data_IF_654976120203
#
_entry.id   IF_654976120203
#
_cell.length_a   1.000
_cell.length_b   1.000
_cell.length_c   1.000
_cell.angle_alpha   90.00
_cell.angle_beta   90.00
_cell.angle_gamma   90.00
#
_symmetry.space_group_name_H-M   'P 1'
#
loop_
_entity.id
_entity.type
_entity.pdbx_description
1 polymer ?
#
# COMPACT_ATOMS: atom_id res chain seq x y z
N UNK A 1 16.34 33.95 -28.18
CA UNK A 1 17.35 32.39 -27.84
C UNK A 1 16.26 31.88 -27.34
N UNK A 2 15.72 30.75 -27.61
CA UNK A 2 14.77 29.62 -27.42
C UNK A 2 15.36 28.85 -26.48
N UNK A 3 15.55 29.07 -25.41
CA UNK A 3 16.03 28.03 -24.22
C UNK A 3 15.35 27.35 -23.33
N UNK A 4 14.49 26.94 -24.07
CA UNK A 4 13.06 25.85 -23.93
C UNK A 4 13.38 24.34 -24.96
N UNK A 5 14.58 24.02 -24.98
CA UNK A 5 14.70 22.47 -25.57
C UNK A 5 14.81 21.43 -24.49
N UNK A 6 13.95 20.33 -25.13
CA UNK A 6 13.21 19.09 -24.96
C UNK A 6 15.22 18.43 -23.79
N UNK A 7 15.99 18.48 -24.24
CA UNK A 7 17.27 18.06 -22.89
C UNK A 7 17.53 19.22 -22.03
N UNK A 8 16.92 20.59 -22.05
CA UNK A 8 17.27 21.63 -20.93
C UNK A 8 16.05 21.46 -19.66
N UNK A 9 14.77 20.98 -20.11
CA UNK A 9 13.70 20.82 -19.44
C UNK A 9 14.13 19.26 -18.99
N UNK A 10 14.45 18.24 -19.34
CA UNK A 10 15.21 16.76 -18.81
C UNK A 10 15.93 17.07 -17.88
N UNK A 11 16.97 18.33 -18.01
CA UNK A 11 18.45 18.64 -17.02
C UNK A 11 18.20 19.29 -15.83
N UNK A 12 16.77 20.00 -16.23
CA UNK A 12 15.89 21.02 -14.47
C UNK A 12 15.47 19.58 -14.49
N UNK A 13 14.57 19.29 -14.71
CA UNK A 13 13.65 17.80 -13.91
C UNK A 13 14.94 16.91 -13.27
N UNK A 14 16.02 16.84 -13.78
CA UNK A 14 17.19 15.50 -12.86
C UNK A 14 17.19 16.42 -11.86
N UNK A 15 17.50 17.56 -11.97
CA UNK A 15 18.17 18.78 -10.64
C UNK A 15 17.31 18.20 -10.03
N UNK A 16 16.25 19.12 -10.44
CA UNK A 16 15.51 18.87 -9.34
C UNK A 16 14.42 17.78 -8.33
N UNK A 17 14.63 16.59 -9.23
CA UNK A 17 14.43 15.32 -8.66
C UNK A 17 15.92 14.34 -7.82
N UNK A 18 17.32 15.57 -7.81
CA UNK A 18 18.37 15.37 -7.24
C UNK A 18 19.16 14.03 -7.84
N UNK A 19 19.45 14.14 -9.18
CA UNK A 19 20.10 12.89 -9.91
C UNK A 19 21.19 13.59 -10.72
N UNK A 20 21.67 12.47 -10.73
CA UNK A 20 23.48 12.92 -11.22
C UNK A 20 23.83 11.63 -12.14
N UNK A 21 24.97 11.55 -11.96
CA UNK A 21 26.35 10.33 -12.97
C UNK A 21 25.69 9.17 -12.18
N UNK A 22 25.60 8.88 -10.89
CA UNK A 22 25.85 7.72 -10.53
C UNK A 22 24.23 6.97 -10.23
N UNK A 23 23.13 8.20 -10.43
CA UNK A 23 21.49 7.38 -10.66
C UNK A 23 21.75 6.49 -12.29
N UNK A 24 21.11 5.79 -11.96
CA UNK A 24 21.06 4.90 -13.11
C UNK A 24 18.96 5.02 -13.85
N UNK A 25 18.86 5.53 -14.83
CA UNK A 25 17.35 5.52 -15.35
C UNK A 25 16.77 4.70 -16.06
N UNK A 26 15.31 4.31 -16.27
CA UNK A 26 14.74 3.92 -17.37
C UNK A 26 14.01 4.52 -18.32
N UNK A 27 14.31 4.20 -19.15
CA UNK A 27 13.69 5.50 -20.34
C UNK A 27 12.33 4.63 -20.78
N UNK A 28 11.11 5.03 -20.75
CA UNK A 28 9.94 4.49 -21.16
C UNK A 28 10.14 4.51 -22.82
N UNK A 29 10.08 3.45 -23.93
CA UNK A 29 9.97 3.89 -25.13
C UNK A 29 8.67 3.67 -25.57
N UNK A 30 7.89 3.79 -26.27
CA UNK A 30 6.82 3.37 -27.22
C UNK A 30 7.09 3.11 -28.66
N UNK A 31 8.31 4.13 -29.40
CA UNK A 31 8.39 4.32 -30.62
C UNK A 31 7.86 5.31 -31.24
N UNK A 32 7.18 5.82 -30.46
CA UNK A 32 6.43 7.24 -31.07
C UNK A 32 6.99 8.38 -30.52
N UNK A 33 6.94 9.62 -31.40
CA UNK A 33 7.32 10.76 -31.71
C UNK A 33 8.01 11.24 -30.02
N UNK A 34 6.97 11.29 -29.37
CA UNK A 34 7.41 11.88 -27.89
C UNK A 34 8.28 11.11 -27.23
N UNK A 35 8.23 9.63 -27.02
CA UNK A 35 9.12 9.01 -26.60
C UNK A 35 10.74 8.87 -27.33
N UNK A 36 10.53 9.12 -28.57
CA UNK A 36 12.01 9.05 -29.10
C UNK A 36 12.77 10.44 -29.16
N UNK A 37 11.80 11.69 -29.09
CA UNK A 37 12.81 12.92 -28.51
C UNK A 37 13.37 12.88 -26.94
N UNK A 38 12.64 12.04 -25.80
CA UNK A 38 13.30 11.81 -25.04
C UNK A 38 14.20 11.05 -24.69
N UNK A 39 14.45 9.95 -26.03
CA UNK A 39 15.77 8.95 -25.85
C UNK A 39 16.95 10.38 -26.62
N UNK A 40 16.55 10.68 -27.90
CA UNK A 40 17.71 11.65 -27.78
C UNK A 40 17.97 12.79 -26.81
N UNK A 41 16.96 13.35 -25.78
CA UNK A 41 17.44 14.35 -24.84
C UNK A 41 18.41 13.63 -24.19
N UNK A 42 17.89 12.34 -23.72
CA UNK A 42 18.78 11.54 -22.71
C UNK A 42 20.01 11.24 -23.31
N UNK A 43 19.96 10.95 -24.27
CA UNK A 43 21.36 10.55 -25.28
C UNK A 43 22.27 12.14 -25.04
N UNK A 44 21.86 12.82 -25.59
CA UNK A 44 22.37 14.47 -25.34
C UNK A 44 23.09 15.08 -24.15
N UNK A 45 22.58 14.18 -22.87
CA UNK A 45 22.86 14.18 -22.02
C UNK A 45 24.43 13.74 -21.48
N UNK A 46 24.14 12.94 -21.91
CA UNK A 46 25.75 11.93 -21.31
C UNK A 46 27.04 12.79 -21.74
N UNK A 47 27.88 13.04 -20.49
CA UNK A 47 27.81 11.08 -19.57
C UNK A 47 26.75 11.95 -18.06
N UNK A 48 25.92 12.74 -18.24
CA UNK A 48 25.49 13.34 -16.78
C UNK A 48 24.43 12.35 -16.03
N UNK A 49 24.09 11.17 -16.36
CA UNK A 49 23.07 10.25 -16.10
C UNK A 49 23.28 8.73 -16.65
N UNK A 50 23.22 7.68 -16.00
CA UNK A 50 23.45 6.41 -16.71
C UNK A 50 21.98 5.94 -17.39
N UNK A 51 21.27 5.65 -18.11
CA UNK A 51 20.20 5.28 -18.90
C UNK A 51 20.08 4.39 -19.68
N UNK A 52 19.28 3.66 -19.52
CA UNK A 52 18.77 2.53 -20.39
C UNK A 52 17.69 2.59 -21.26
N UNK A 53 17.34 2.02 -22.20
CA UNK A 53 15.92 2.24 -22.84
C UNK A 53 15.25 0.85 -23.01
N UNK A 54 13.34 0.78 -22.13
CA UNK A 54 12.79 0.42 -22.35
C UNK A 54 11.37 0.09 -22.97
N UNK A 55 11.13 -1.01 -23.58
CA UNK A 55 10.05 -1.24 -24.93
C UNK A 55 9.37 -2.04 -24.29
N UNK A 56 7.84 -1.74 -23.47
CA UNK A 56 7.00 -2.95 -23.61
C UNK A 56 6.05 -3.27 -24.40
N UNK A 57 5.97 -4.39 -25.36
CA UNK A 57 5.45 -5.01 -26.33
C UNK A 57 4.10 -5.41 -25.71
N UNK A 58 2.69 -4.82 -26.34
CA UNK A 58 1.28 -5.17 -25.77
C UNK A 58 0.81 -6.35 -26.29
N UNK A 59 1.27 -6.53 -27.46
CA UNK A 59 0.80 -8.13 -28.09
C UNK A 59 -0.23 -7.97 -29.04
N UNK A 60 -1.00 -6.23 -28.71
CA UNK A 60 -2.48 -5.87 -29.09
C UNK A 60 -2.49 -5.76 -30.43
N UNK A 61 -1.40 -5.28 -31.51
CA UNK A 61 -1.07 -4.87 -32.97
C UNK A 61 -0.30 -5.85 -33.92
N UNK A 62 -0.46 -6.42 -35.21
CA UNK A 62 0.17 -7.17 -36.08
C UNK A 62 1.81 -6.54 -36.13
N UNK A 63 1.96 -4.74 -35.82
CA UNK A 63 3.28 -4.34 -36.30
C UNK A 63 3.87 -4.20 -34.88
N UNK A 64 3.51 -4.77 -33.88
CA UNK A 64 4.54 -4.15 -32.67
C UNK A 64 5.82 -5.05 -32.46
N UNK A 65 5.93 -5.72 -33.41
CA UNK A 65 7.45 -6.46 -33.09
C UNK A 65 8.08 -5.52 -34.36
N UNK A 66 8.19 -5.01 -35.95
CA UNK A 66 8.62 -4.10 -36.39
C UNK A 66 8.45 -2.95 -35.26
N UNK A 67 8.02 -2.22 -34.03
CA UNK A 67 8.07 -1.30 -33.17
C UNK A 67 9.18 -1.65 -32.52
N UNK A 68 9.47 -3.29 -31.77
CA UNK A 68 10.62 -3.32 -31.02
C UNK A 68 11.73 -3.51 -31.55
N UNK A 69 11.20 -3.50 -33.32
CA UNK A 69 12.58 -3.47 -33.84
C UNK A 69 13.40 -2.07 -33.67
N UNK A 70 12.70 -1.55 -34.42
CA UNK A 70 12.55 -0.05 -34.24
C UNK A 70 13.55 0.71 -33.17
N UNK A 71 12.92 0.48 -31.84
CA UNK A 71 13.33 1.07 -30.68
C UNK A 71 14.44 0.30 -30.68
N UNK A 72 14.96 -0.75 -30.44
CA UNK A 72 16.00 -1.53 -29.95
C UNK A 72 17.32 -0.68 -31.43
N UNK A 73 16.83 -0.44 -32.44
CA UNK A 73 17.73 -0.18 -33.21
C UNK A 73 18.13 1.37 -32.87
N UNK A 74 17.02 2.39 -33.13
CA UNK A 74 17.52 3.56 -32.20
C UNK A 74 18.16 4.21 -30.72
N UNK A 75 17.42 2.87 -29.97
CA UNK A 75 19.07 2.45 -28.80
C UNK A 75 20.08 2.78 -29.28
N UNK A 76 20.27 1.43 -29.82
CA UNK A 76 21.99 1.24 -30.33
C UNK A 76 22.18 1.94 -31.08
N UNK A 77 21.80 2.86 -31.93
CA UNK A 77 22.31 3.96 -32.80
C UNK A 77 23.28 4.99 -31.65
N UNK A 78 22.28 5.13 -30.58
CA UNK A 78 22.41 6.25 -29.16
C UNK A 78 23.70 5.79 -28.37
N UNK A 79 23.57 4.13 -28.57
CA UNK A 79 24.70 3.75 -27.43
C UNK A 79 23.72 3.73 -26.23
N UNK A 80 22.92 3.26 -26.13
CA UNK A 80 22.08 3.05 -24.99
C UNK A 80 21.62 1.83 -24.53
N UNK A 81 21.56 1.06 -23.87
CA UNK A 81 21.46 -0.04 -23.58
C UNK A 81 19.79 -0.55 -23.55
N UNK A 82 19.23 -1.72 -23.96
CA UNK A 82 17.79 -1.81 -24.70
C UNK A 82 17.62 -3.04 -23.70
N UNK A 83 16.11 -2.83 -23.02
CA UNK A 83 15.27 -3.81 -22.57
C UNK A 83 13.88 -3.90 -23.19
N UNK A 84 13.12 -4.62 -23.37
CA UNK A 84 12.26 -5.57 -24.07
C UNK A 84 11.29 -6.48 -22.88
N UNK A 85 9.92 -6.42 -22.58
CA UNK A 85 8.95 -7.10 -22.03
C UNK A 85 8.04 -7.46 -22.92
N UNK A 86 7.30 -8.37 -23.36
CA UNK A 86 6.24 -8.50 -24.39
C UNK A 86 5.21 -8.94 -23.05
N UNK A 87 3.86 -8.59 -22.99
CA UNK A 87 2.56 -8.67 -22.03
C UNK A 87 2.26 -9.85 -22.39
N UNK A 88 2.00 -10.97 -21.73
CA UNK A 88 0.95 -12.02 -22.43
C UNK A 88 -0.45 -11.90 -21.92
N UNK A 89 -1.25 -11.75 -22.61
CA UNK A 89 -2.84 -11.41 -23.40
C UNK A 89 -3.37 -12.75 -22.37
N UNK A 90 -3.54 -12.53 -21.21
CA UNK A 90 -4.31 -13.55 -19.86
C UNK A 90 -6.00 -13.63 -20.65
N UNK A 91 -6.49 -14.56 -21.01
CA UNK A 91 -8.29 -15.16 -21.67
C UNK A 91 -8.81 -14.44 -20.26
N UNK A 92 -9.26 -13.31 -20.68
CA UNK A 92 -10.19 -12.27 -19.56
C UNK A 92 -9.32 -11.08 -18.81
N UNK A 93 -10.21 -9.74 -19.88
CA UNK A 93 -9.82 -8.43 -19.08
C UNK A 93 -10.40 -8.00 -17.60
N UNK A 94 -10.52 -8.89 -16.63
CA UNK A 94 -12.02 -8.55 -15.51
C UNK A 94 -12.63 -7.33 -15.85
N UNK A 95 -12.80 -6.91 -15.06
CA UNK A 95 -13.92 -5.88 -14.44
C UNK A 95 -13.12 -4.62 -15.11
N UNK A 96 -11.76 -4.68 -15.44
CA UNK A 96 -11.17 -3.62 -15.75
C UNK A 96 -11.58 -2.79 -16.79
N UNK A 97 -11.27 -3.69 -18.47
CA UNK A 97 -11.10 -3.34 -19.53
C UNK A 97 -9.41 -3.19 -19.91
N UNK A 98 -9.61 -3.63 -21.42
CA UNK A 98 -8.49 -3.64 -22.11
C UNK A 98 -7.39 -2.93 -21.95
N UNK A 99 -7.82 -1.57 -21.62
CA UNK A 99 -6.87 -0.23 -22.08
C UNK A 99 -6.32 0.23 -20.89
N UNK A 100 -7.14 -0.36 -19.54
CA UNK A 100 -6.54 -0.09 -18.02
C UNK A 100 -5.80 -1.45 -17.50
N UNK A 101 -6.24 -2.52 -18.14
CA UNK A 101 -4.86 -4.14 -18.29
C UNK A 101 -3.54 -3.55 -18.57
N UNK A 102 -3.66 -2.93 -20.04
CA UNK A 102 -2.68 -2.66 -21.09
C UNK A 102 -1.88 -2.14 -19.98
N UNK A 103 -2.33 -0.71 -19.72
CA UNK A 103 -1.68 0.60 -18.44
C UNK A 103 -0.77 -0.35 -17.32
N UNK A 104 -1.80 -1.23 -16.73
CA UNK A 104 -1.26 -1.77 -15.68
C UNK A 104 0.35 -2.43 -15.93
N UNK A 105 0.04 -3.75 -16.82
CA UNK A 105 0.99 -4.37 -17.30
C UNK A 105 2.36 -3.73 -17.90
N UNK A 106 1.58 -2.51 -18.48
CA UNK A 106 3.02 -1.80 -18.87
C UNK A 106 3.89 -1.33 -17.66
N UNK A 107 3.53 -0.57 -16.18
CA UNK A 107 3.97 -0.11 -15.66
C UNK A 107 4.42 -1.54 -14.46
N UNK A 108 4.01 -2.57 -14.66
CA UNK A 108 4.57 -3.47 -13.64
C UNK A 108 6.07 -3.95 -14.83
N UNK A 109 5.95 -3.89 -16.00
CA UNK A 109 7.07 -4.60 -17.10
C UNK A 109 8.27 -3.49 -16.50
N UNK A 110 7.94 -2.35 -16.79
CA UNK A 110 8.89 -1.33 -16.39
C UNK A 110 9.27 -1.29 -15.15
N UNK A 111 8.42 -1.55 -14.01
CA UNK A 111 8.92 -1.76 -12.68
C UNK A 111 10.25 -2.69 -12.96
N UNK A 112 9.35 -3.77 -13.41
CA UNK A 112 10.42 -5.18 -13.27
C UNK A 112 12.28 -4.54 -14.20
N UNK A 113 11.88 -4.16 -15.01
CA UNK A 113 13.06 -3.93 -15.83
C UNK A 113 13.88 -2.55 -14.91
N UNK A 114 13.74 -1.58 -14.61
CA UNK A 114 14.37 -0.83 -14.01
C UNK A 114 14.72 -1.66 -12.57
N UNK A 115 13.95 -2.30 -12.12
CA UNK A 115 14.86 -3.35 -10.71
C UNK A 115 15.73 -3.95 -11.47
N UNK A 116 16.07 -4.30 -12.36
CA UNK A 116 17.05 -5.55 -13.22
C UNK A 116 18.13 -4.72 -13.22
N UNK A 117 18.10 -3.24 -13.67
CA UNK A 117 19.35 -2.40 -13.98
C UNK A 117 19.54 -2.03 -12.34
N UNK A 118 19.16 -1.75 -11.41
CA UNK A 118 18.95 -1.23 -10.24
C UNK A 118 18.45 0.11 -10.38
N UNK A 119 17.70 0.80 -11.31
CA UNK A 119 17.17 1.92 -11.77
C UNK A 119 15.83 2.05 -10.90
N UNK A 120 16.05 3.65 -9.86
CA UNK A 120 14.71 3.95 -8.81
C UNK A 120 13.88 4.79 -9.58
N UNK A 121 13.93 5.09 -10.69
CA UNK A 121 13.48 6.38 -11.68
C UNK A 121 13.46 6.02 -13.34
N UNK A 122 11.77 6.23 -13.39
CA UNK A 122 11.58 5.63 -14.80
C UNK A 122 11.42 7.02 -15.75
N UNK A 123 11.84 7.64 -16.37
CA UNK A 123 11.06 8.20 -17.34
C UNK A 123 10.25 8.49 -18.70
N UNK A 124 8.89 8.68 -18.55
CA UNK A 124 8.03 9.46 -19.82
C UNK A 124 7.93 10.37 -20.12
N UNK A 125 7.74 10.44 -21.45
CA UNK A 125 7.52 11.49 -22.53
C UNK A 125 6.11 12.61 -22.81
N UNK A 126 5.53 12.35 -21.14
CA UNK A 126 4.54 12.99 -20.99
C UNK A 126 4.38 14.08 -21.09
N UNK A 127 3.62 14.82 -22.23
CA UNK A 127 3.79 16.46 -22.30
C UNK A 127 2.47 17.17 -22.31
N UNK A 128 2.55 18.57 -22.27
CA UNK A 128 1.56 19.66 -21.58
C UNK A 128 0.06 19.46 -22.38
N UNK A 129 -0.08 19.08 -23.72
CA UNK A 129 -1.48 18.81 -24.02
C UNK A 129 -1.68 17.20 -23.19
N UNK A 130 -0.72 16.27 -22.75
CA UNK A 130 -1.38 15.42 -22.11
C UNK A 130 -1.83 15.43 -20.84
N UNK A 131 -1.47 16.70 -20.11
CA UNK A 131 -2.01 17.82 -19.18
C UNK A 131 -3.03 17.66 -19.60
N UNK A 132 -3.85 18.34 -20.39
CA UNK A 132 -4.82 18.91 -20.60
C UNK A 132 -6.01 17.75 -20.66
N UNK A 133 -5.23 16.75 -21.81
CA UNK A 133 -6.00 15.52 -22.01
C UNK A 133 -6.86 14.99 -20.49
N UNK A 134 -5.62 14.85 -19.73
CA UNK A 134 -5.64 13.85 -18.14
C UNK A 134 -7.10 15.02 -17.16
N UNK A 135 -6.01 16.68 -17.34
CA UNK A 135 -7.47 17.08 -16.77
C UNK A 135 -8.62 17.30 -17.21
N UNK A 136 -9.07 17.21 -18.45
CA UNK A 136 -10.33 16.98 -18.76
C UNK A 136 -11.18 16.12 -19.00
N UNK A 137 -10.41 14.51 -18.72
CA UNK A 137 -10.49 13.35 -19.01
C UNK A 137 -11.03 13.33 -17.17
N UNK A 138 -10.58 13.70 -16.42
CA UNK A 138 -11.28 13.71 -14.89
C UNK A 138 -12.13 14.94 -14.89
N UNK A 139 -12.26 15.86 -15.06
CA UNK A 139 -13.34 16.70 -15.03
C UNK A 139 -14.53 16.07 -15.33
N UNK A 140 -14.48 15.17 -16.62
CA UNK A 140 -16.13 14.77 -17.46
C UNK A 140 -16.46 13.32 -16.29
N UNK A 141 -15.28 13.13 -15.24
CA UNK A 141 -15.60 11.96 -14.49
C UNK A 141 -15.84 12.30 -13.07
N UNK A 142 -16.00 13.40 -13.01
CA UNK A 142 -16.50 14.79 -11.70
C UNK A 142 -15.08 14.36 -10.29
N UNK A 143 -14.33 14.05 -10.88
CA UNK A 143 -13.04 14.35 -10.01
C UNK A 143 -12.92 16.07 -9.41
N UNK A 144 -12.55 15.41 -7.75
CA UNK A 144 -12.70 16.91 -7.15
C UNK A 144 -10.67 16.94 -7.15
N UNK A 145 -10.42 17.86 -6.21
CA UNK A 145 -9.43 18.84 -6.65
C UNK A 145 -7.94 17.72 -6.72
N UNK A 146 -8.07 16.89 -6.30
CA UNK A 146 -6.69 16.23 -6.26
C UNK A 146 -6.87 15.26 -7.58
N UNK A 147 -7.93 15.23 -8.09
CA UNK A 147 -8.20 14.58 -9.64
C UNK A 147 -7.50 15.52 -10.52
N UNK A 148 -8.06 16.90 -10.25
CA UNK A 148 -7.81 18.12 -11.42
C UNK A 148 -6.32 18.58 -10.79
N UNK A 149 -6.11 18.42 -10.35
CA UNK A 149 -4.28 18.55 -10.13
C UNK A 149 -3.53 18.08 -11.30
N UNK A 150 -4.01 17.31 -12.04
CA UNK A 150 -3.35 16.67 -13.16
C UNK A 150 -2.36 15.55 -12.74
N UNK A 151 -1.60 14.99 -13.71
CA UNK A 151 -0.37 14.59 -13.66
C UNK A 151 0.70 15.72 -12.97
N UNK A 152 1.82 14.99 -12.00
CA UNK A 152 3.10 15.77 -11.16
C UNK A 152 4.39 15.54 -12.19
N UNK A 153 5.55 15.92 -12.24
CA UNK A 153 6.71 16.18 -13.22
C UNK A 153 7.50 14.90 -12.06
N UNK A 154 7.01 14.84 -11.01
CA UNK A 154 7.41 13.06 -10.12
C UNK A 154 5.91 12.41 -9.18
N UNK A 155 6.56 11.75 -9.67
CA UNK A 155 5.14 11.11 -8.80
C UNK A 155 5.70 9.42 -8.10
N UNK A 156 5.16 8.52 -7.31
CA UNK A 156 5.93 7.30 -7.06
C UNK A 156 4.87 6.79 -8.36
N UNK A 157 5.78 5.59 -8.64
CA UNK A 157 5.31 4.52 -10.04
C UNK A 157 4.25 3.47 -9.37
N UNK A 158 3.46 3.40 -9.90
CA UNK A 158 2.12 2.60 -9.91
C UNK A 158 2.70 0.85 -10.49
N UNK A 159 2.16 -0.14 -9.45
CA UNK A 159 2.42 -1.29 -8.67
C UNK A 159 4.50 -1.46 -8.96
N UNK A 160 4.91 -0.55 -8.30
CA UNK A 160 6.37 -0.97 -8.69
C UNK A 160 6.36 -1.18 -6.86
N UNK A 161 7.70 -1.24 -6.79
CA UNK A 161 8.15 -1.70 -4.72
C UNK A 161 8.43 0.34 -4.49
N UNK A 162 8.40 0.28 -3.23
CA UNK A 162 8.43 1.73 -2.53
C UNK A 162 9.81 2.17 -3.41
N UNK A 163 9.54 3.73 -2.74
CA UNK A 163 10.50 4.76 -3.13
C UNK A 163 11.06 3.99 -5.06
N UNK A 164 10.05 3.75 -5.71
CA UNK A 164 10.51 3.62 -6.88
C UNK A 164 9.32 4.88 -7.31
N UNK A 165 10.03 5.75 -8.62
CA UNK A 165 9.13 7.22 -8.91
C UNK A 165 9.30 7.26 -10.27
N UNK A 166 8.08 7.77 -10.97
CA UNK A 166 8.10 8.32 -12.61
C UNK A 166 8.39 9.97 -12.90
N UNK A 167 9.20 10.33 -13.85
CA UNK A 167 9.44 11.26 -13.41
C UNK A 167 9.20 11.72 -15.19
N UNK A 168 8.67 12.99 -15.61
CA UNK A 168 7.79 13.04 -16.72
C UNK A 168 8.36 15.00 -16.81
N UNK A 169 9.52 15.06 -17.62
CA UNK A 169 10.40 16.01 -17.70
C UNK A 169 9.56 17.00 -19.14
N UNK A 170 8.93 16.73 -19.78
CA UNK A 170 7.91 17.32 -20.59
C UNK A 170 6.89 17.95 -20.47
N UNK A 171 6.33 17.67 -19.06
CA UNK A 171 4.87 18.07 -18.74
C UNK A 171 4.49 19.65 -19.29
N UNK A 172 6.07 20.75 -19.42
CA UNK A 172 5.68 22.00 -19.42
C UNK A 172 5.42 22.34 -20.92
N UNK A 173 6.36 21.45 -21.74
CA UNK A 173 6.65 21.74 -23.30
C UNK A 173 5.46 21.10 -24.61
N UNK A 174 4.87 21.81 -24.83
CA UNK A 174 3.84 21.42 -26.08
C UNK A 174 4.17 20.48 -26.83
N UNK A 175 2.87 19.42 -27.48
CA UNK A 175 3.69 18.41 -28.74
C UNK A 175 3.78 19.22 -30.07
N UNK A 176 3.58 20.59 -30.08
CA UNK A 176 4.36 21.19 -31.16
C UNK A 176 6.06 21.48 -31.45
N UNK A 177 6.37 21.86 -29.95
CA UNK A 177 7.91 21.86 -29.59
C UNK A 177 8.38 21.03 -29.81
N UNK A 178 8.08 19.57 -29.25
CA UNK A 178 8.44 18.09 -29.20
C UNK A 178 8.39 18.34 -31.07
N UNK A 179 7.68 18.19 -31.97
CA UNK A 179 7.65 18.15 -32.98
C UNK A 179 8.22 18.88 -33.93
N UNK A 180 8.43 20.09 -33.51
CA UNK A 180 9.66 20.98 -34.16
C UNK A 180 10.85 20.50 -33.94
N UNK A 181 11.22 19.68 -32.88
CA UNK A 181 12.46 19.77 -32.05
C UNK A 181 13.03 18.57 -33.00
N UNK A 182 11.84 17.09 -33.15
CA UNK A 182 11.94 16.23 -33.48
C UNK A 182 12.85 16.28 -35.42
N UNK A 183 11.98 17.15 -35.84
CA UNK A 183 11.64 17.00 -37.36
C UNK A 183 13.43 18.34 -37.34
N UNK A 184 13.67 19.04 -36.83
CA UNK A 184 14.88 20.19 -36.90
C UNK A 184 15.95 18.91 -37.10
N UNK A 185 16.06 17.61 -35.77
CA UNK A 185 17.02 16.73 -35.77
C UNK A 185 16.95 16.08 -36.89
N UNK A 186 16.28 15.51 -37.57
CA UNK A 186 15.72 14.43 -38.05
C UNK A 186 15.60 12.87 -37.74
N UNK A 187 14.58 13.51 -36.42
CA UNK A 187 14.45 12.03 -35.45
C UNK A 187 13.37 11.31 -35.84
N UNK A 188 13.73 9.97 -36.16
CA UNK A 188 12.69 9.15 -36.77
C UNK A 188 11.25 8.65 -35.60
N UNK A 189 10.33 8.09 -36.22
CA UNK A 189 9.11 7.80 -35.07
C UNK A 189 8.46 6.60 -36.31
N UNK A 190 7.59 5.94 -35.20
CA UNK A 190 6.38 5.12 -35.82
C UNK A 190 5.10 5.88 -35.39
N UNK A 191 4.28 5.91 -36.07
CA UNK A 191 2.65 6.34 -35.92
C UNK A 191 1.93 4.78 -35.44
N UNK A 192 1.13 5.21 -34.37
CA UNK A 192 0.48 3.81 -33.95
C UNK A 192 -1.03 4.11 -34.71
N UNK A 193 -2.14 3.71 -35.53
CA UNK A 193 -2.59 3.85 -36.22
C UNK A 193 -3.88 4.19 -35.07
N UNK A 194 -3.63 3.24 -34.25
CA UNK A 194 -4.55 3.44 -33.13
C UNK A 194 -4.91 4.61 -32.45
N UNK A 195 -3.81 5.94 -32.47
CA UNK A 195 -4.16 6.96 -31.98
C UNK A 195 -5.14 7.77 -32.59
N UNK A 196 -6.11 7.46 -34.00
CA UNK A 196 -7.12 7.80 -34.49
C UNK A 196 -7.94 7.42 -34.26
N UNK A 197 -8.31 6.08 -33.67
CA UNK A 197 -9.66 5.86 -33.34
C UNK A 197 -10.50 6.55 -32.06
N UNK A 198 -11.49 7.15 -32.79
CA UNK A 198 -12.29 7.97 -31.74
C UNK A 198 -13.35 7.11 -30.58
N UNK A 199 -13.08 5.54 -30.69
CA UNK A 199 -14.02 4.84 -29.97
C UNK A 199 -13.29 5.38 -28.25
N UNK A 200 -12.40 5.55 -28.35
CA UNK A 200 -11.33 5.61 -27.22
C UNK A 200 -11.73 6.86 -26.84
N UNK A 201 -11.91 7.18 -25.50
CA UNK A 201 -12.43 8.42 -24.51
C UNK A 201 -11.67 9.72 -24.62
N UNK A 202 -9.77 8.91 -24.56
CA UNK A 202 -8.64 10.37 -25.00
C UNK A 202 -8.42 10.62 -26.20
N UNK A 203 -8.73 9.61 -26.95
CA UNK A 203 -8.50 10.22 -28.57
C UNK A 203 -9.93 11.16 -28.65
N UNK A 204 -11.16 11.43 -28.13
CA UNK A 204 -12.57 12.34 -28.39
C UNK A 204 -11.93 13.34 -27.37
N UNK A 205 -11.75 13.46 -26.30
CA UNK A 205 -10.59 14.56 -25.76
C UNK A 205 -9.60 15.00 -26.01
N UNK A 206 -8.73 14.52 -27.11
CA UNK A 206 -7.60 14.86 -27.93
C UNK A 206 -8.05 15.93 -28.48
N UNK A 207 -9.02 15.30 -29.43
CA UNK A 207 -9.77 16.22 -30.84
C UNK A 207 -10.38 17.93 -30.45
N UNK A 208 -11.14 16.95 -28.81
CA UNK A 208 -12.12 18.27 -28.77
C UNK A 208 -11.15 19.58 -28.41
N UNK A 209 -9.91 19.35 -27.34
CA UNK A 209 -8.89 20.07 -26.88
C UNK A 209 -7.91 20.69 -28.16
N UNK A 210 -7.65 19.86 -29.07
CA UNK A 210 -6.96 20.04 -29.62
C UNK A 210 -7.69 21.80 -31.03
N UNK A 211 -8.96 21.19 -31.26
CA UNK A 211 -10.05 22.29 -31.67
C UNK A 211 -10.45 23.19 -30.98
N UNK A 212 -10.19 23.35 -29.56
CA UNK A 212 -10.24 24.81 -28.45
C UNK A 212 -8.88 25.27 -28.99
N UNK A 213 -7.54 24.78 -28.98
CA UNK A 213 -6.12 25.29 -28.89
C UNK A 213 -6.15 26.28 -30.32
N UNK A 214 -6.56 25.28 -31.85
CA UNK A 214 -6.86 25.97 -32.72
C UNK A 214 -7.44 27.37 -32.93
N UNK A 215 -8.46 27.55 -32.55
CA UNK A 215 -9.60 28.31 -32.30
C UNK A 215 -9.48 29.79 -31.40
N UNK A 216 -8.36 29.71 -30.92
CA UNK A 216 -7.84 30.04 -30.08
C UNK A 216 -8.63 30.78 -28.48
N UNK A 217 -9.67 29.62 -28.37
CA UNK A 217 -10.57 28.92 -27.69
C UNK A 217 -9.83 28.77 -25.95
N UNK A 218 -8.90 28.28 -25.79
CA UNK A 218 -7.85 27.66 -24.67
C UNK A 218 -6.51 28.38 -25.43
N UNK A 219 -5.74 28.76 -24.44
CA UNK A 219 -4.38 29.19 -24.08
C UNK A 219 -4.01 28.00 -23.32
N UNK A 220 -2.52 27.13 -24.14
CA UNK A 220 -1.68 26.30 -23.04
C UNK A 220 -1.44 26.62 -22.30
N UNK A 221 -0.68 27.89 -22.01
CA UNK A 221 0.06 28.30 -20.67
C UNK A 221 -1.02 28.56 -19.70
N UNK A 222 -2.26 29.27 -20.10
CA UNK A 222 -2.84 29.44 -19.02
C UNK A 222 -3.42 28.51 -18.12
N UNK A 223 -3.86 27.35 -19.09
CA UNK A 223 -4.35 26.44 -18.77
C UNK A 223 -3.75 25.77 -17.88
N UNK A 224 -2.13 25.76 -18.35
CA UNK A 224 -0.97 24.99 -17.16
C UNK A 224 -0.78 25.48 -16.21
N UNK A 225 -0.81 26.97 -16.09
CA UNK A 225 -0.99 27.98 -14.81
C UNK A 225 -1.77 27.87 -14.28
N UNK A 226 -2.83 27.31 -14.34
CA UNK A 226 -4.07 27.21 -13.89
C UNK A 226 -4.26 25.78 -12.88
N UNK A 227 -3.28 24.81 -13.61
CA UNK A 227 -3.11 22.86 -13.36
C UNK A 227 -2.23 23.60 -12.22
N UNK A 228 -1.37 24.11 -12.22
CA UNK A 228 -0.07 24.74 -11.20
C UNK A 228 -0.45 25.39 -10.39
N UNK A 229 -1.32 26.10 -9.95
CA UNK A 229 -2.40 26.62 -8.82
C UNK A 229 -3.32 25.67 -7.91
N UNK A 230 -3.60 24.65 -8.57
CA UNK A 230 -4.95 23.34 -8.43
C UNK A 230 -3.69 22.59 -7.98
N UNK A 231 -2.21 22.01 -8.67
CA UNK A 231 -1.44 21.65 -7.93
C UNK A 231 -1.20 22.06 -6.41
N UNK A 232 -0.68 22.99 -6.33
CA UNK A 232 -0.15 23.65 -5.49
C UNK A 232 -1.55 23.49 -3.89
N UNK A 233 -2.82 24.22 -4.39
CA UNK A 233 -3.99 23.93 -3.39
C UNK A 233 -4.16 22.32 -2.82
N UNK A 234 -4.04 21.24 -3.98
CA UNK A 234 -3.87 19.99 -3.89
C UNK A 234 -2.57 19.80 -2.51
N UNK A 235 -1.22 20.02 -2.89
CA UNK A 235 -0.12 19.70 -1.91
C UNK A 235 -0.45 20.20 -0.63
N UNK A 236 -1.30 21.86 -0.37
CA UNK A 236 -1.47 21.93 0.87
C UNK A 236 -2.98 21.00 1.65
N UNK A 237 -3.58 20.99 1.19
CA UNK A 237 -4.68 19.82 1.02
C UNK A 237 -4.07 18.69 1.95
N UNK A 238 -3.25 18.09 1.21
CA UNK A 238 -2.57 16.78 1.64
C UNK A 238 -1.55 16.63 2.82
N UNK A 239 -1.16 17.60 2.83
CA UNK A 239 -0.08 18.18 3.95
C UNK A 239 -1.01 18.20 5.37
N UNK A 240 -2.21 19.43 5.27
CA UNK A 240 -3.24 19.47 6.30
C UNK A 240 -3.63 17.91 6.83
N UNK A 241 -4.04 17.08 5.42
CA UNK A 241 -4.42 15.98 5.93
C UNK A 241 -3.93 14.71 6.35
N UNK A 242 -2.23 14.88 6.48
CA UNK A 242 -1.32 13.81 6.79
C UNK A 242 -1.16 14.93 8.39
N UNK A 243 -1.17 15.92 8.55
CA UNK A 243 -0.93 16.22 9.84
C UNK A 243 -2.41 16.17 10.61
N UNK A 244 -3.18 16.03 10.43
CA UNK A 244 -4.74 15.56 11.28
C UNK A 244 -4.56 14.21 11.62
N UNK A 245 -4.00 13.41 10.24
CA UNK A 245 -3.96 12.22 10.56
C UNK A 245 -3.01 12.03 11.68
N UNK A 246 -1.46 12.05 11.30
CA UNK A 246 -0.64 12.42 12.23
C UNK A 246 -1.32 12.71 13.91
N UNK A 247 -2.12 13.99 14.00
CA UNK A 247 -2.55 14.31 15.57
C UNK A 247 -3.80 13.42 15.73
N UNK A 248 -4.38 12.50 14.99
CA UNK A 248 -5.38 11.76 15.58
C UNK A 248 -4.86 10.33 15.73
N UNK A 249 -3.65 10.10 15.74
CA UNK A 249 -2.84 8.78 15.27
C UNK A 249 -3.40 7.89 16.87
N UNK A 250 -3.37 6.88 17.02
CA UNK A 250 -3.19 6.37 18.66
C UNK A 250 -1.94 6.41 19.00
N UNK A 251 -1.42 6.60 19.73
CA UNK A 251 0.44 5.45 19.92
C UNK A 251 -0.24 4.46 21.59
N UNK A 252 0.38 3.63 21.11
CA UNK A 252 -0.09 2.75 22.03
C UNK A 252 1.40 2.58 22.47
N UNK A 253 1.64 2.20 24.22
CA UNK A 253 2.72 1.84 24.54
C UNK A 253 3.62 0.87 24.17
N UNK A 254 3.32 -0.44 23.56
CA UNK A 254 3.79 -1.33 23.34
C UNK A 254 4.32 -1.51 21.60
N UNK A 255 4.49 -0.37 21.04
CA UNK A 255 4.41 -0.94 19.47
C UNK A 255 6.22 -1.09 19.20
N UNK A 256 6.59 -2.11 18.87
CA UNK A 256 7.93 -2.33 18.39
C UNK A 256 7.25 -2.23 16.72
N UNK A 257 8.27 -1.29 15.94
CA UNK A 257 7.80 -0.98 14.96
C UNK A 257 7.13 -1.32 13.50
N UNK A 258 6.44 -2.87 13.82
CA UNK A 258 5.78 -3.64 12.85
C UNK A 258 4.66 -3.74 12.43
N UNK A 259 3.85 -1.94 13.21
CA UNK A 259 2.35 -2.02 12.49
C UNK A 259 2.54 -0.89 11.44
N UNK A 260 2.33 -1.51 9.98
CA UNK A 260 2.53 -0.59 9.09
C UNK A 260 1.59 0.42 9.02
N UNK A 261 0.45 0.09 10.07
CA UNK A 261 -1.14 1.06 9.92
C UNK A 261 -0.91 1.72 10.81
N UNK A 262 -1.16 3.03 11.54
CA UNK A 262 -1.45 3.78 11.82
C UNK A 262 -2.94 3.86 12.44
N UNK A 263 -3.90 3.21 13.77
CA UNK A 263 -4.67 3.60 14.47
C UNK A 263 -5.21 5.03 14.94
N UNK A 264 -6.48 5.34 14.06
CA UNK A 264 -7.25 6.47 14.70
C UNK A 264 -7.68 6.41 15.59
N UNK A 265 -7.68 7.54 16.29
CA UNK A 265 -8.97 8.30 17.43
C UNK A 265 -9.67 8.44 16.94
N UNK A 266 -11.21 7.69 17.31
CA UNK A 266 -12.38 8.76 16.61
C UNK A 266 -12.82 9.78 17.56
N UNK A 267 -12.48 10.06 18.25
CA UNK A 267 -12.51 11.29 19.25
C UNK A 267 -11.57 12.55 19.40
N UNK A 268 -10.46 12.11 19.01
CA UNK A 268 -9.51 13.28 17.79
C UNK A 268 -10.05 13.41 16.47
N UNK A 269 -10.46 12.40 15.93
CA UNK A 269 -11.04 12.43 14.29
C UNK A 269 -12.41 13.80 14.36
N UNK A 270 -13.13 12.99 15.40
CA UNK A 270 -15.04 14.14 15.87
C UNK A 270 -14.26 15.34 15.93
N UNK A 271 -13.31 15.75 16.62
CA UNK A 271 -12.53 17.35 16.64
C UNK A 271 -12.58 18.22 15.31
N UNK A 272 -12.36 17.54 14.36
CA UNK A 272 -11.78 18.29 13.25
C UNK A 272 -13.30 18.40 12.19
N UNK A 273 -13.34 19.81 11.48
CA UNK A 273 -14.47 19.53 10.80
C UNK A 273 -15.06 18.63 9.35
N UNK A 274 -16.37 19.00 8.95
CA UNK A 274 -16.30 17.91 7.91
C UNK A 274 -15.45 17.75 6.92
N UNK A 275 -14.78 19.04 6.16
CA UNK A 275 -14.01 19.05 5.49
C UNK A 275 -12.62 18.54 5.97
N UNK A 276 -12.03 18.60 6.62
CA UNK A 276 -10.87 18.41 7.08
C UNK A 276 -10.78 16.27 7.55
N UNK A 277 -12.10 16.34 8.35
CA UNK A 277 -12.23 14.69 8.21
C UNK A 277 -12.66 14.32 7.13
N UNK A 278 -13.14 14.23 6.43
CA UNK A 278 -13.29 13.54 5.26
C UNK A 278 -11.95 13.25 4.72
N UNK A 279 -11.13 14.66 4.13
CA UNK A 279 -9.81 14.35 3.24
C UNK A 279 -8.87 13.70 4.36
N UNK A 280 -8.55 13.77 5.72
CA UNK A 280 -8.03 13.16 6.53
C UNK A 280 -8.55 11.41 6.36
N UNK A 281 -9.52 11.36 5.82
CA UNK A 281 -10.16 9.97 5.89
C UNK A 281 -9.92 9.27 4.78
N UNK A 282 -9.70 10.08 3.67
CA UNK A 282 -9.07 9.83 2.57
C UNK A 282 -7.89 9.69 2.08
N UNK A 283 -6.76 10.46 2.73
CA UNK A 283 -5.41 10.23 2.97
C UNK A 283 -5.08 9.09 3.78
N UNK A 284 -5.50 8.35 4.83
CA UNK A 284 -5.69 7.36 5.82
C UNK A 284 -5.80 6.74 4.73
N UNK A 285 -6.90 6.01 4.03
CA UNK A 285 -7.16 5.48 3.17
C UNK A 285 -6.51 4.73 1.83
N UNK A 286 -5.51 6.12 1.75
CA UNK A 286 -4.46 5.97 0.50
C UNK A 286 -3.76 5.52 0.61
N UNK A 287 -2.79 5.87 2.16
CA UNK A 287 -1.59 5.21 2.91
C UNK A 287 -2.26 3.55 2.74
N UNK A 288 -3.16 3.33 3.19
CA UNK A 288 -3.43 1.50 3.84
C UNK A 288 -3.34 1.23 1.79
N UNK A 289 -3.44 1.44 1.15
CA UNK A 289 -3.02 1.25 -0.39
C UNK A 289 -4.55 1.07 -1.14
N UNK A 290 -5.51 1.44 -0.29
CA UNK A 290 -7.04 1.26 -0.95
C UNK A 290 -7.05 2.06 -2.08
N UNK A 291 -8.31 1.80 -3.07
CA UNK A 291 -8.34 2.70 -4.39
C UNK A 291 -9.29 3.55 -3.29
N UNK A 292 -8.83 4.90 -4.23
CA UNK A 292 -9.92 6.09 -3.43
C UNK A 292 -11.39 5.73 -3.45
N UNK A 293 -12.21 6.04 -2.40
CA UNK A 293 -13.84 5.98 -2.40
C UNK A 293 -14.29 6.97 -3.17
N UNK A 294 -15.39 7.10 -3.48
CA UNK A 294 -16.41 8.03 -4.43
C UNK A 294 -16.98 8.72 -2.86
N UNK A 295 -17.46 10.09 -3.01
CA UNK A 295 -17.75 10.71 -2.27
C UNK A 295 -19.06 10.49 -1.40
N UNK A 296 -19.86 9.12 -2.25
CA UNK A 296 -20.94 8.66 -1.39
C UNK A 296 -20.30 7.84 -0.91
N UNK A 297 -19.33 6.75 -1.14
CA UNK A 297 -18.43 5.60 -0.28
C UNK A 297 -17.68 6.59 0.66
N UNK A 298 -17.18 6.89 0.41
CA UNK A 298 -16.79 7.87 2.00
C UNK A 298 -17.59 8.62 2.81
N UNK A 299 -18.52 9.09 2.09
CA UNK A 299 -19.57 9.18 3.46
C UNK A 299 -20.28 8.28 4.07
N UNK A 300 -20.28 7.22 3.76
CA UNK A 300 -20.67 5.59 4.35
C UNK A 300 -19.66 4.94 5.27
N UNK A 301 -18.54 5.38 4.78
CA UNK A 301 -17.47 5.01 5.65
C UNK A 301 -17.48 6.09 7.12
N UNK A 302 -17.28 7.61 6.78
CA UNK A 302 -17.48 8.06 7.90
C UNK A 302 -18.90 8.02 8.78
N UNK A 303 -19.64 7.77 7.62
CA UNK A 303 -21.13 7.50 9.19
C UNK A 303 -20.93 6.66 10.11
N UNK A 304 -20.15 5.40 9.45
CA UNK A 304 -20.40 4.21 10.26
C UNK A 304 -19.66 4.32 11.07
N UNK A 305 -18.34 4.25 10.68
CA UNK A 305 -16.90 4.32 11.65
C UNK A 305 -17.15 5.81 12.49
N UNK A 306 -17.46 7.12 12.47
CA UNK A 306 -17.21 8.20 13.16
C UNK A 306 -18.59 8.24 13.67
N UNK A 307 -19.13 8.82 12.98
CA UNK A 307 -21.05 9.28 13.65
C UNK A 307 -21.90 8.07 14.26
N UNK A 308 -22.03 7.03 13.62
CA UNK A 308 -22.93 5.51 14.59
C UNK A 308 -22.57 5.84 15.75
N UNK A 309 -23.35 5.65 16.81
CA UNK A 309 -23.71 5.82 18.36
C UNK A 309 -22.90 4.00 18.91
N UNK A 310 -23.00 2.83 17.86
CA UNK A 310 -23.11 1.74 18.38
C UNK A 310 -21.22 1.96 18.67
N UNK A 311 -20.41 1.19 19.88
CA UNK A 311 -19.41 1.11 20.33
C UNK A 311 -18.40 0.16 19.75
N UNK A 312 -19.21 -0.85 18.24
CA UNK A 312 -18.29 -1.74 17.11
C UNK A 312 -19.10 -0.84 15.83
N UNK A 313 -18.36 -0.89 14.92
CA UNK A 313 -18.47 -0.90 13.52
C UNK A 313 -17.75 -1.54 12.76
N UNK A 314 -17.65 -2.12 11.95
CA UNK A 314 -17.66 -3.11 10.77
C UNK A 314 -17.58 -2.16 9.46
N UNK A 315 -16.45 -1.67 8.36
CA UNK A 315 -16.93 -1.48 7.42
C UNK A 315 -16.10 -1.97 5.84
N UNK A 316 -16.75 -2.51 4.87
CA UNK A 316 -15.34 -3.34 4.12
C UNK A 316 -15.60 -2.02 3.11
N UNK A 317 -15.01 -2.09 2.17
CA UNK A 317 -13.96 -1.26 1.70
C UNK A 317 -12.74 -1.68 0.24
N UNK A 318 -12.65 -1.89 -0.85
CA UNK A 318 -11.16 -2.22 -1.74
C UNK A 318 -10.37 -3.27 -1.16
N UNK A 319 -11.46 -4.91 -0.51
CA UNK A 319 -10.73 -5.78 0.09
C UNK A 319 -10.44 -5.88 1.41
N UNK A 320 -9.72 -4.72 1.89
CA UNK A 320 -10.30 -4.65 3.81
C UNK A 320 -11.15 -4.37 4.43
N UNK A 321 -11.62 -4.75 5.36
CA UNK A 321 -12.43 -4.45 6.83
C UNK A 321 -12.02 -3.55 7.58
N UNK A 322 -12.12 -2.38 7.89
CA UNK A 322 -12.29 -1.05 8.56
C UNK A 322 -12.95 -1.53 9.78
N UNK A 323 -12.80 -1.19 10.97
CA UNK A 323 -13.17 -1.95 12.60
C UNK A 323 -12.78 -0.54 13.12
N UNK A 324 -13.97 -0.13 13.84
CA UNK A 324 -13.72 0.85 14.94
C UNK A 324 -14.49 -0.06 16.46
N UNK A 325 -13.66 0.43 17.15
CA UNK A 325 -14.46 -0.71 18.56
C UNK A 325 -13.36 0.95 19.78
N UNK A 326 -14.60 1.23 20.62
CA UNK A 326 -14.64 2.01 21.34
C UNK A 326 -14.12 3.19 20.76
N UNK A 327 -13.00 4.05 21.12
CA UNK A 327 -12.18 4.96 20.14
C UNK A 327 -11.17 4.66 19.62
N UNK A 328 -10.92 3.46 18.51
CA UNK A 328 -9.64 3.25 17.99
C UNK A 328 -10.71 3.02 16.64
N UNK A 329 -10.21 2.87 15.53
CA UNK A 329 -10.31 3.13 14.17
C UNK A 329 -9.02 2.43 13.99
N UNK A 330 -9.03 1.30 12.95
CA UNK A 330 -7.97 0.64 12.15
C UNK A 330 -8.50 -0.39 11.42
N UNK A 331 -7.52 -1.05 10.25
CA UNK A 331 -8.31 -2.73 9.84
C UNK A 331 -8.20 -3.67 10.28
N UNK A 332 -9.45 -4.11 10.46
CA UNK A 332 -9.48 -5.89 10.80
C UNK A 332 -8.34 -6.25 10.32
N UNK A 333 -7.60 -7.05 11.19
CA UNK A 333 -7.23 -8.49 10.81
C UNK A 333 -8.10 -9.77 10.19
N UNK A 334 -7.32 -10.33 8.70
CA UNK A 334 -7.69 -11.48 8.28
C UNK A 334 -7.36 -12.79 9.33
N UNK A 335 -7.49 -12.62 10.20
CA UNK A 335 -7.62 -14.18 11.21
C UNK A 335 -8.75 -15.36 11.36
N UNK A 336 -8.34 -16.29 10.60
CA UNK A 336 -9.16 -17.15 10.91
C UNK A 336 -9.72 -17.74 12.82
N UNK A 337 -10.83 -17.95 12.86
CA UNK A 337 -11.22 -18.87 14.40
C UNK A 337 -10.08 -19.87 14.42
N UNK A 338 -9.96 -19.85 15.46
CA UNK A 338 -9.05 -21.12 16.13
C UNK A 338 -9.49 -22.72 16.01
N UNK A 339 -9.12 -23.08 15.47
CA UNK A 339 -10.07 -24.89 15.22
C UNK A 339 -9.53 -25.59 16.46
N UNK A 340 -10.06 -26.48 16.87
CA UNK A 340 -9.49 -26.80 18.08
C UNK A 340 -8.58 -28.75 17.57
N UNK A 341 -7.41 -27.81 18.32
CA UNK A 341 -6.62 -28.98 18.12
C UNK A 341 -5.78 -29.66 19.70
N UNK A 342 -5.65 -30.64 19.05
CA UNK A 342 -5.03 -31.73 20.16
C UNK A 342 -3.58 -31.76 19.89
N UNK A 343 -2.44 -31.08 21.14
CA UNK A 343 -1.04 -31.45 21.22
C UNK A 343 -0.89 -32.39 22.38
N UNK A 344 -0.05 -33.02 22.09
CA UNK A 344 0.77 -33.80 23.27
C UNK A 344 2.15 -33.64 22.95
N UNK A 345 2.89 -32.71 23.73
CA UNK A 345 4.35 -31.79 23.85
C UNK A 345 5.01 -33.07 23.96
N UNK A 346 6.30 -32.78 23.39
CA UNK A 346 7.64 -33.96 23.06
C UNK A 346 8.56 -33.08 23.18
N UNK A 347 8.66 -31.69 23.77
CA UNK A 347 9.78 -30.97 23.46
C UNK A 347 9.69 -29.88 22.22
N UNK A 348 8.69 -29.99 21.78
CA UNK A 348 8.35 -28.51 20.85
C UNK A 348 8.63 -27.13 21.53
N UNK A 349 9.34 -26.23 20.75
CA UNK A 349 9.64 -25.01 21.79
C UNK A 349 8.39 -23.93 21.34
N UNK A 350 7.82 -24.34 20.45
CA UNK A 350 6.59 -23.78 19.68
C UNK A 350 5.80 -24.07 18.52
N UNK A 351 4.34 -23.54 19.34
CA UNK A 351 3.11 -23.64 18.12
C UNK A 351 3.09 -22.79 17.29
N UNK A 352 2.70 -23.29 16.42
CA UNK A 352 2.35 -21.71 15.07
C UNK A 352 0.63 -21.49 15.27
N UNK A 353 0.12 -20.72 15.47
CA UNK A 353 -1.79 -20.97 15.82
C UNK A 353 -1.93 -19.77 14.52
N UNK A 354 -2.95 -19.17 14.22
CA UNK A 354 -3.44 -18.89 12.97
C UNK A 354 -3.40 -17.29 13.85
N UNK A 355 -3.77 -17.03 14.63
CA UNK A 355 -3.39 -15.75 15.74
C UNK A 355 -2.11 -15.33 16.01
N UNK A 356 -1.02 -16.03 16.11
CA UNK A 356 0.42 -15.91 16.77
C UNK A 356 0.66 -17.29 17.16
N UNK A 357 2.01 -17.17 17.47
CA UNK A 357 2.59 -18.40 18.23
C UNK A 357 2.63 -18.22 19.56
N UNK A 358 2.25 -19.86 20.25
CA UNK A 358 2.58 -20.09 21.34
C UNK A 358 3.75 -20.79 21.68
N UNK A 359 4.55 -19.96 22.26
CA UNK A 359 6.31 -20.38 23.36
C UNK A 359 5.80 -21.78 24.56
N UNK A 360 6.95 -22.52 23.86
CA UNK A 360 7.13 -23.04 25.25
C UNK A 360 8.36 -23.59 25.89
N UNK A 361 8.78 -22.77 26.74
CA UNK A 361 10.33 -22.81 26.41
C UNK A 361 10.72 -23.37 27.86
N UNK A 362 12.07 -23.70 28.08
CA UNK A 362 12.51 -24.17 29.58
C UNK A 362 12.99 -22.56 30.10
N UNK A 363 11.87 -22.59 31.09
CA UNK A 363 11.95 -22.20 32.53
C UNK A 363 13.39 -22.14 33.51
N UNK A 364 14.31 -20.99 33.52
CA UNK A 364 15.46 -20.72 34.33
C UNK A 364 14.95 -20.67 35.97
N UNK A 365 15.55 -21.57 37.02
CA UNK A 365 14.73 -21.07 38.30
C UNK A 365 15.24 -19.87 38.78
N UNK A 366 16.20 -19.28 38.18
CA UNK A 366 16.44 -17.78 38.37
C UNK A 366 16.02 -16.96 38.12
N UNK A 367 14.55 -16.98 37.74
CA UNK A 367 14.18 -15.76 36.98
C UNK A 367 12.62 -15.89 37.30
N UNK A 368 11.97 -16.14 38.19
CA UNK A 368 11.03 -16.97 39.13
C UNK A 368 10.74 -15.34 39.77
N UNK A 369 10.31 -14.51 39.28
CA UNK A 369 9.66 -13.44 40.11
C UNK A 369 8.68 -13.87 41.22
N UNK A 370 8.65 -13.45 42.54
CA UNK A 370 7.43 -14.01 43.47
C UNK A 370 6.17 -13.08 43.12
N UNK A 371 5.69 -14.14 42.19
CA UNK A 371 4.51 -13.47 41.34
C UNK A 371 2.76 -14.18 42.08
N UNK A 372 2.47 -13.87 42.57
CA UNK A 372 1.08 -14.89 43.27
C UNK A 372 0.28 -15.74 41.63
N UNK A 373 1.01 -15.94 41.04
CA UNK A 373 0.28 -16.88 39.79
C UNK A 373 1.73 -17.79 39.38
N UNK A 374 1.94 -19.36 39.03
CA UNK A 374 2.90 -20.02 39.01
C UNK A 374 3.11 -19.03 36.99
N UNK A 375 4.52 -18.77 37.15
CA UNK A 375 4.45 -18.63 35.50
C UNK A 375 4.81 -20.00 34.43
N UNK A 376 5.37 -20.57 35.29
CA UNK A 376 5.70 -21.95 34.82
C UNK A 376 4.60 -23.08 34.94
N UNK A 377 5.13 -24.04 34.32
CA UNK A 377 4.46 -25.43 34.04
C UNK A 377 5.31 -26.96 34.52
N UNK A 378 4.97 -27.60 35.09
CA UNK A 378 6.08 -29.09 35.14
C UNK A 378 5.80 -29.42 33.62
N UNK A 379 7.24 -29.86 33.51
CA UNK A 379 7.59 -30.30 32.08
C UNK A 379 7.25 -31.91 31.75
N UNK A 380 7.44 -32.74 33.35
CA UNK A 380 6.93 -34.10 33.35
C UNK A 380 5.29 -33.95 33.04
N UNK A 381 4.66 -33.27 33.93
CA UNK A 381 3.32 -33.28 34.06
C UNK A 381 2.98 -33.08 32.36
N UNK A 382 3.70 -31.79 31.46
CA UNK A 382 2.76 -30.89 30.06
C UNK A 382 3.22 -32.87 29.09
N UNK A 383 4.58 -33.17 29.42
CA UNK A 383 4.63 -34.33 28.64
C UNK A 383 3.56 -35.85 28.52
N UNK A 384 3.25 -35.69 29.53
CA UNK A 384 2.12 -36.88 29.76
C UNK A 384 0.66 -36.38 29.68
N UNK A 385 0.25 -35.05 29.97
CA UNK A 385 -1.31 -34.53 29.46
C UNK A 385 -1.36 -34.61 27.99
N UNK A 386 -2.44 -35.09 27.78
CA UNK A 386 -3.25 -34.07 26.81
C UNK A 386 -3.36 -32.80 26.59
N UNK A 387 -3.03 -31.55 25.56
CA UNK A 387 -3.36 -30.75 25.45
C UNK A 387 -4.27 -30.35 24.54
N UNK A 388 -5.68 -29.57 24.91
CA UNK A 388 -6.32 -29.00 23.53
C UNK A 388 -6.31 -27.98 23.53
N UNK A 389 -6.07 -26.98 22.24
CA UNK A 389 -5.97 -25.69 22.30
C UNK A 389 -7.11 -25.56 21.24
N UNK A 390 -8.30 -24.20 21.73
CA UNK A 390 -9.30 -24.04 21.15
C UNK A 390 -9.77 -22.74 21.40
N UNK A 391 -10.78 -22.14 20.96
CA UNK A 391 -11.17 -20.87 21.40
C UNK A 391 -12.09 -20.48 22.84
N UNK A 392 -11.87 -19.63 23.15
CA UNK A 392 -12.46 -19.38 24.69
C UNK A 392 -14.24 -19.66 24.51
N UNK A 393 -14.89 -20.15 25.25
CA UNK A 393 -16.10 -20.74 25.26
C UNK A 393 -16.72 -19.94 25.57
N UNK A 394 -18.22 -19.43 25.39
CA UNK A 394 -19.53 -18.58 25.96
C UNK A 394 -19.90 -19.38 27.47
N UNK A 395 -19.51 -18.01 28.29
CA UNK A 395 -20.49 -18.20 29.43
C UNK A 395 -18.74 -18.89 30.41
N UNK A 396 -17.88 -19.62 29.79
CA UNK A 396 -16.71 -19.91 30.50
C UNK A 396 -16.11 -18.79 31.94
N UNK A 397 -15.58 -19.07 32.82
CA UNK A 397 -15.33 -18.43 33.80
C UNK A 397 -13.91 -18.72 34.08
N UNK A 398 -12.65 -17.78 34.18
CA UNK A 398 -11.75 -18.34 34.09
C UNK A 398 -11.37 -16.97 35.12
N UNK A 399 -10.04 -17.48 36.17
CA UNK A 399 -9.53 -16.75 37.36
C UNK A 399 -7.96 -16.68 37.02
N UNK A 400 -7.90 -14.98 36.90
CA UNK A 400 -6.37 -14.90 36.37
C UNK A 400 -5.19 -14.60 37.13
N UNK A 401 -5.69 -14.94 38.85
CA UNK A 401 -4.38 -14.89 39.91
C UNK A 401 -5.55 -15.64 41.37
N UNK A 402 -4.94 -16.14 42.14
CA UNK A 402 -5.44 -16.85 43.15
C UNK A 402 -6.68 -15.84 44.04
N UNK A 403 -6.32 -14.48 44.32
CA UNK A 403 -7.09 -13.47 44.70
C UNK A 403 -8.00 -12.81 43.84
N UNK A 404 -7.76 -12.98 42.46
CA UNK A 404 -8.75 -12.52 41.64
C UNK A 404 -10.12 -13.19 41.74
N UNK A 405 -11.22 -12.06 41.25
CA UNK A 405 -12.54 -13.13 41.56
C UNK A 405 -12.44 -14.12 40.05
N UNK A 406 -13.30 -14.85 39.99
CA UNK A 406 -13.59 -15.79 38.65
C UNK A 406 -14.55 -14.74 37.51
N UNK A 407 -14.26 -14.24 36.54
CA UNK A 407 -15.08 -13.59 35.67
C UNK A 407 -15.36 -14.67 34.33
N UNK A 408 -16.16 -13.63 33.31
CA UNK A 408 -16.90 -14.87 32.21
C UNK A 408 -15.80 -14.18 31.19
N UNK A 409 -15.27 -14.78 30.19
CA UNK A 409 -14.37 -15.13 29.16
C UNK A 409 -14.67 -13.67 28.67
N UNK A 410 -16.17 -13.47 28.61
CA UNK A 410 -16.40 -12.11 27.74
C UNK A 410 -16.09 -10.81 28.27
N UNK A 411 -16.43 -10.67 29.85
CA UNK A 411 -16.06 -9.85 30.99
C UNK A 411 -14.38 -9.29 30.98
N UNK A 412 -13.72 -10.72 30.44
CA UNK A 412 -12.37 -10.31 30.90
C UNK A 412 -11.85 -9.66 29.52
N UNK A 413 -12.59 -10.63 27.99
CA UNK A 413 -11.76 -9.82 26.92
C UNK A 413 -12.54 -8.37 27.12
N UNK A 414 -13.75 -7.85 27.00
CA UNK A 414 -14.25 -6.80 27.62
C UNK A 414 -13.52 -5.41 28.20
N UNK A 415 -12.87 -6.05 29.03
CA UNK A 415 -12.35 -5.24 29.92
C UNK A 415 -10.89 -4.78 29.35
N UNK A 416 -10.48 -5.88 29.08
CA UNK A 416 -9.07 -5.96 28.05
C UNK A 416 -9.10 -4.69 26.48
N UNK A 417 -10.38 -4.41 26.59
CA UNK A 417 -10.61 -3.95 25.37
C UNK A 417 -10.43 -4.85 23.62
N UNK A 418 -10.74 -5.74 23.79
CA UNK A 418 -10.91 -6.93 22.79
C UNK A 418 -11.94 -6.78 21.96
N UNK A 419 -12.03 -6.67 20.71
CA UNK A 419 -13.16 -6.69 19.96
C UNK A 419 -14.01 -8.38 19.68
N UNK A 420 -14.99 -7.84 20.09
CA UNK A 420 -15.87 -9.17 20.15
C UNK A 420 -15.23 -9.91 18.75
N UNK A 421 -14.98 -9.19 17.48
CA UNK A 421 -15.05 -10.00 16.15
C UNK A 421 -13.26 -10.91 16.19
N UNK A 422 -12.72 -10.24 17.16
CA UNK A 422 -11.32 -10.94 17.06
C UNK A 422 -11.24 -12.09 18.46
N UNK A 423 -12.01 -12.03 19.07
CA UNK A 423 -11.92 -12.95 20.36
C UNK A 423 -12.09 -14.71 20.39
N UNK A 424 -12.47 -14.91 18.49
CA UNK A 424 -12.70 -16.54 18.41
C UNK A 424 -11.37 -16.87 17.75
N UNK A 425 -10.36 -15.87 17.65
CA UNK A 425 -8.60 -16.34 17.07
C UNK A 425 -7.67 -16.27 18.27
N UNK A 426 -8.11 -15.78 19.21
CA UNK A 426 -7.59 -16.01 20.43
C UNK A 426 -7.53 -17.56 21.49
N UNK A 427 -6.23 -18.34 21.40
CA UNK A 427 -6.35 -19.37 22.18
C UNK A 427 -6.50 -19.48 23.54
N UNK A 428 -7.16 -20.68 24.11
CA UNK A 428 -7.41 -21.14 25.02
C UNK A 428 -6.82 -22.60 25.52
N UNK A 429 -5.66 -22.49 25.90
CA UNK A 429 -5.16 -24.14 26.09
C UNK A 429 -5.78 -24.52 27.21
N UNK A 430 -6.39 -25.95 27.01
CA UNK A 430 -6.92 -27.01 28.11
C UNK A 430 -6.20 -27.89 28.50
N UNK A 431 -5.81 -28.00 29.44
CA UNK A 431 -5.73 -30.20 30.35
C UNK A 431 -6.80 -30.35 30.87
N UNK A 432 -7.11 -31.91 30.05
CA UNK A 432 -8.19 -32.94 30.78
C UNK A 432 -9.55 -31.52 30.98
N UNK A 433 -9.41 -30.82 29.89
CA UNK A 433 -11.04 -30.04 29.77
C UNK A 433 -10.54 -28.85 30.28
N UNK A 434 -9.88 -28.19 31.29
CA UNK A 434 -9.99 -27.22 32.42
C UNK A 434 -8.65 -26.56 31.51
N UNK A 435 -9.08 -25.09 31.09
CA UNK A 435 -8.16 -24.18 30.84
C UNK A 435 -7.61 -24.31 31.63
N UNK A 436 -6.14 -23.97 31.49
CA UNK A 436 -4.95 -23.99 32.08
C UNK A 436 -4.21 -22.40 31.88
N UNK A 437 -4.63 -22.08 30.22
CA UNK A 437 -3.37 -21.03 30.12
C UNK A 437 -4.57 -19.90 29.03
N UNK A 438 -4.49 -18.52 28.59
CA UNK A 438 -5.52 -17.86 27.88
C UNK A 438 -4.81 -16.70 27.35
N UNK A 439 -4.84 -16.62 26.21
CA UNK A 439 -4.24 -15.56 25.69
C UNK A 439 -5.37 -14.51 25.44
N UNK A 440 -4.53 -12.86 26.06
CA UNK A 440 -3.63 -13.06 25.52
C UNK A 440 -2.79 -12.57 27.60
N UNK A 441 -3.92 -13.16 28.72
CA UNK A 441 -3.77 -13.35 29.82
C UNK A 441 -3.06 -14.35 30.79
N UNK A 442 -1.77 -14.95 29.97
CA UNK A 442 -1.24 -15.85 30.29
C UNK A 442 -2.15 -17.39 31.21
N UNK A 443 -1.17 -17.69 32.01
CA UNK A 443 -1.50 -19.12 32.89
C UNK A 443 -2.56 -18.23 34.10
N UNK A 444 -3.58 -19.56 33.99
CA UNK A 444 -4.36 -19.76 35.15
C UNK A 444 -4.26 -19.47 36.56
N UNK A 445 -5.04 -19.19 37.37
CA UNK A 445 -4.69 -19.73 38.43
C UNK A 445 -5.89 -20.84 39.05
N UNK A 446 -6.42 -21.69 38.27
CA UNK A 446 -7.26 -22.53 38.74
C UNK A 446 -6.91 -23.90 37.76
N UNK A 447 -5.37 -24.00 37.45
CA UNK A 447 -4.76 -25.14 36.97
C UNK A 447 -4.66 -26.45 37.64
N UNK A 448 -4.97 -27.23 37.42
CA UNK A 448 -4.54 -28.80 38.61
C UNK A 448 -3.41 -28.27 39.08
N UNK A 449 -3.47 -28.73 40.47
CA UNK A 449 -2.33 -28.64 41.23
C UNK A 449 -1.16 -29.50 40.71
N UNK A 450 -1.03 -30.33 39.93
CA UNK A 450 -0.24 -31.50 39.42
C UNK A 450 0.85 -30.78 38.31
N UNK A 451 -0.20 -30.16 37.80
CA UNK A 451 0.72 -28.83 36.63
C UNK A 451 1.29 -27.96 37.71
N UNK A 452 1.41 -27.81 38.53
CA UNK A 452 2.15 -26.54 38.93
C UNK A 452 3.65 -27.16 39.22
N UNK A 453 4.45 -26.02 38.81
CA UNK A 453 6.23 -26.77 39.22
C UNK A 453 6.41 -26.50 40.61
N UNK A 454 6.29 -27.59 41.71
CA UNK A 454 6.42 -27.32 42.97
C UNK A 454 7.61 -26.29 43.31
N UNK A 455 7.65 -25.55 44.25
CA UNK A 455 8.86 -24.50 44.40
C UNK A 455 9.46 -25.34 45.63
N UNK A 456 10.91 -25.14 45.36
CA UNK A 456 11.98 -26.36 45.59
C UNK A 456 12.16 -27.44 44.90
N UNK A 457 10.76 -28.19 43.66
CA UNK A 457 11.10 -28.95 42.81
C UNK A 457 12.79 -28.76 41.99
N UNK A 458 13.75 -29.74 42.04
CA UNK A 458 14.46 -29.59 41.21
C UNK A 458 14.15 -30.79 39.48
N UNK A 459 12.93 -30.44 39.29
CA UNK A 459 12.23 -31.00 37.87
C UNK A 459 12.74 -29.91 36.92
N UNK A 460 12.58 -30.28 35.86
CA UNK A 460 12.74 -29.02 34.60
C UNK A 460 11.00 -28.48 34.53
N UNK A 461 10.92 -27.39 34.25
CA UNK A 461 9.98 -26.27 34.37
C UNK A 461 9.68 -25.90 32.75
N UNK A 462 8.76 -25.28 32.36
CA UNK A 462 8.77 -24.68 31.12
C UNK A 462 7.45 -23.61 31.84
N UNK A 463 7.54 -22.48 30.46
CA UNK A 463 6.77 -21.50 30.84
C UNK A 463 6.02 -21.09 29.15
N UNK A 464 4.68 -21.26 29.40
CA UNK A 464 3.76 -21.28 28.18
C UNK A 464 3.81 -19.55 28.01
N UNK A 465 4.21 -19.12 27.17
CA UNK A 465 3.91 -17.54 26.20
C UNK A 465 3.24 -17.40 24.95
N UNK A 466 2.19 -16.36 25.14
CA UNK A 466 1.54 -16.48 23.35
C UNK A 466 1.90 -14.82 23.09
N UNK A 467 2.87 -15.16 21.98
CA UNK A 467 2.85 -13.78 21.39
C UNK A 467 2.18 -13.61 19.96
N UNK A 468 0.83 -12.47 19.91
CA UNK A 468 0.33 -12.41 19.01
C UNK A 468 0.93 -12.37 17.28
N UNK A 469 0.49 -12.41 16.43
CA UNK A 469 0.82 -11.94 14.80
C UNK A 469 0.57 -10.34 14.96
N UNK A 470 1.71 -9.82 14.02
CA UNK A 470 1.58 -7.96 13.97
C UNK A 470 0.34 -7.48 13.93
N UNK A 471 -0.10 -8.42 12.92
CA UNK A 471 -2.00 -7.77 12.54
C UNK A 471 -2.80 -7.65 13.67
N UNK A 472 -2.44 -8.54 14.70
CA UNK A 472 -3.58 -8.79 16.04
C UNK A 472 -2.86 -7.35 17.13
N UNK A 473 -1.41 -6.99 17.40
CA UNK A 473 -1.31 -6.36 18.29
C UNK A 473 -1.57 -5.56 18.51
N UNK A 474 -2.18 -4.39 17.35
CA UNK A 474 -2.99 -2.97 17.65
C UNK A 474 -4.00 -3.23 18.72
N UNK A 475 -4.86 -4.37 18.29
CA UNK A 475 -6.20 -4.96 19.14
C UNK A 475 -6.24 -5.27 20.45
N UNK A 476 -4.83 -6.10 21.19
CA UNK A 476 -4.52 -6.38 21.84
C UNK A 476 -4.27 -5.82 23.17
#
# INVERSE_FOLDING_TARGET
MTDDTPVDALHQCLQRAGLGPDDTLLLACSGGRDSQVLMHAVAALRPVVRAAVAHVHHGLQSRADDWLAFCAAEASSLGLPFLSRRLRVSAGFGTLGLEAWARAGRYRALADMATEIGARVVLTAHHANDQLETVELRRRRGSGLLGLAGMRESSPMPHAPAGMRVLRPFLGLSRQQLAEWAQQRGIQWVEDPSNQDTRLARNRVRRFLDQRLRDDALSLPDELASIGLLQQAADRLLGQAEADVAACTVHLASHTAAADWPMLSRSAMMGLDSVRRAEALRWWLGRLGCRMPSRLKLFEIERQLLLAAASQALVRHDGITLLRYRDRIGVMPEVPPISPMLLRWKGETFVDLPAGRLYIEQARPEQALPTAVPDTVDADWLSRTEILIDQGRGGERLRLSPSSPSRSWKKLMQARGIPACLRACLPVIRADGQPIHAAPFGLLADMPPDAHAAHGSSGPCVQLSWQPAAALQPWL
#
